data_IF_460292427784
#
_entry.id   IF_460292427784
#
_cell.length_a   1.000
_cell.length_b   1.000
_cell.length_c   1.000
_cell.angle_alpha   90.00
_cell.angle_beta   90.00
_cell.angle_gamma   90.00
#
_symmetry.space_group_name_H-M   'P 1'
#
loop_
_entity.id
_entity.type
_entity.pdbx_description
1 polymer ?
#
# COMPACT_ATOMS: atom_id res chain seq x y z
N UNK A 1 -71.58 -0.32 33.56
CA UNK A 1 -70.67 0.17 32.69
C UNK A 1 -69.15 0.29 32.62
N UNK A 2 -68.21 -0.97 32.27
CA UNK A 2 -66.78 -0.40 32.71
C UNK A 2 -66.52 0.16 31.81
N UNK A 3 -65.52 0.79 31.73
CA UNK A 3 -65.11 1.17 30.58
C UNK A 3 -63.65 0.23 31.13
N UNK A 4 -62.75 -0.29 30.14
CA UNK A 4 -61.20 -0.53 30.54
C UNK A 4 -61.18 0.23 28.84
N UNK A 5 -59.47 1.37 29.79
CA UNK A 5 -58.86 2.02 29.33
C UNK A 5 -57.51 1.26 29.32
N UNK A 6 -57.29 0.97 27.98
CA UNK A 6 -56.23 -0.08 27.80
C UNK A 6 -55.11 1.30 26.88
N UNK A 7 -53.95 1.03 28.49
CA UNK A 7 -52.59 1.94 27.89
C UNK A 7 -52.06 0.75 27.16
N UNK A 8 -51.51 1.42 25.59
CA UNK A 8 -50.47 1.25 24.81
C UNK A 8 -49.50 1.66 25.39
N UNK A 9 -48.22 0.85 25.82
CA UNK A 9 -47.24 1.30 26.13
C UNK A 9 -45.88 1.03 25.07
N UNK A 10 -46.09 2.20 23.86
CA UNK A 10 -44.83 1.77 22.54
C UNK A 10 -43.55 1.86 23.50
N UNK A 11 -42.93 1.35 23.09
CA UNK A 11 -41.51 1.25 23.32
C UNK A 11 -40.68 1.42 22.84
N UNK A 12 -40.25 2.89 22.13
CA UNK A 12 -39.13 3.42 21.38
C UNK A 12 -37.87 2.70 21.52
N UNK A 13 -37.81 1.79 20.71
CA UNK A 13 -35.97 1.04 20.63
C UNK A 13 -35.45 1.90 20.47
N UNK A 14 -34.27 2.94 20.88
CA UNK A 14 -33.69 3.96 20.50
C UNK A 14 -32.62 2.50 19.63
N UNK A 15 -32.45 2.57 18.66
CA UNK A 15 -31.26 1.85 18.09
C UNK A 15 -29.92 2.87 17.77
N UNK A 16 -29.12 3.27 19.19
CA UNK A 16 -27.92 3.61 19.17
C UNK A 16 -27.06 3.56 17.65
N UNK A 17 -27.59 4.20 16.66
CA UNK A 17 -25.97 4.09 15.99
C UNK A 17 -24.87 3.94 16.35
N UNK A 18 -24.17 3.18 16.52
CA UNK A 18 -22.67 3.54 16.86
C UNK A 18 -22.16 3.75 15.70
N UNK A 19 -21.89 4.70 15.12
CA UNK A 19 -21.52 5.64 14.13
C UNK A 19 -19.52 4.46 14.31
N UNK A 20 -19.32 3.93 13.54
CA UNK A 20 -17.87 2.85 13.57
C UNK A 20 -17.26 3.74 13.99
N UNK A 21 -15.86 4.02 14.50
CA UNK A 21 -14.94 5.24 14.31
C UNK A 21 -14.15 4.51 13.39
N UNK A 22 -13.88 5.56 12.43
CA UNK A 22 -12.59 5.33 11.62
C UNK A 22 -11.54 5.23 11.87
N UNK A 23 -10.69 4.69 11.35
CA UNK A 23 -9.44 3.49 11.80
C UNK A 23 -7.99 4.88 11.55
N UNK A 24 -7.91 4.33 13.19
CA UNK A 24 -6.67 5.65 13.16
C UNK A 24 -5.41 4.77 12.77
N UNK A 25 -4.61 5.16 11.70
CA UNK A 25 -3.34 4.99 11.41
C UNK A 25 -2.31 5.27 12.41
N UNK A 26 -2.31 6.09 13.30
CA UNK A 26 -1.40 6.54 14.38
C UNK A 26 -0.53 5.16 14.39
N UNK A 27 -1.14 3.90 14.81
CA UNK A 27 -0.33 3.36 15.16
C UNK A 27 0.81 2.69 14.51
N UNK A 28 0.45 3.05 13.11
CA UNK A 28 1.35 2.33 12.07
C UNK A 28 2.45 3.24 11.68
N UNK A 29 1.78 4.67 11.78
CA UNK A 29 3.19 5.94 11.75
C UNK A 29 3.95 6.06 12.59
N UNK A 30 3.90 5.90 13.80
CA UNK A 30 4.61 5.24 15.22
C UNK A 30 5.46 4.20 14.77
N UNK A 31 5.33 3.05 14.53
CA UNK A 31 5.96 1.91 14.23
C UNK A 31 6.80 2.23 12.99
N UNK A 32 6.45 2.76 11.84
CA UNK A 32 6.91 3.42 10.32
C UNK A 32 8.32 4.38 11.21
N UNK A 33 7.78 5.41 11.77
CA UNK A 33 8.98 6.47 12.40
C UNK A 33 9.71 5.93 12.78
N UNK A 34 9.87 5.10 13.80
CA UNK A 34 10.79 4.60 14.58
C UNK A 34 11.47 3.35 13.98
N UNK A 35 11.26 3.24 12.76
CA UNK A 35 11.90 1.30 12.29
C UNK A 35 12.46 1.53 11.31
N UNK A 36 11.80 2.67 10.09
CA UNK A 36 11.78 3.28 8.90
C UNK A 36 12.68 4.13 8.69
N UNK A 37 13.45 4.31 8.20
CA UNK A 37 14.79 5.35 7.55
C UNK A 37 14.59 6.28 6.60
N UNK A 38 15.06 7.18 6.08
CA UNK A 38 14.57 8.57 5.73
C UNK A 38 14.91 7.89 3.87
N UNK A 39 15.63 6.35 4.11
CA UNK A 39 15.66 6.07 2.05
C UNK A 39 14.46 4.97 2.29
N UNK A 40 13.85 4.78 3.19
CA UNK A 40 12.96 3.79 3.45
C UNK A 40 13.29 2.11 3.96
N UNK A 41 14.80 2.19 3.80
CA UNK A 41 15.48 0.63 4.61
C UNK A 41 14.68 0.53 5.89
N UNK A 42 14.16 -0.46 6.36
CA UNK A 42 13.45 -1.08 7.52
C UNK A 42 14.25 -2.13 8.16
N UNK A 43 14.12 -1.68 9.53
CA UNK A 43 14.90 -2.22 10.55
C UNK A 43 13.53 -3.51 11.08
N UNK A 44 13.39 -4.58 10.39
CA UNK A 44 12.64 -5.53 10.49
C UNK A 44 12.94 -6.06 11.79
N UNK A 45 14.08 -6.35 12.37
CA UNK A 45 14.68 -7.11 13.67
C UNK A 45 14.05 -6.24 14.85
N UNK A 46 13.91 -4.94 14.69
CA UNK A 46 13.72 -4.09 15.96
C UNK A 46 11.87 -4.37 15.81
N UNK A 47 10.81 -4.33 14.55
CA UNK A 47 9.86 -4.31 14.56
C UNK A 47 9.46 -5.70 15.18
N UNK A 48 10.34 -6.94 14.86
CA UNK A 48 10.10 -7.91 15.46
C UNK A 48 10.32 -8.13 16.80
N UNK A 49 10.84 -7.16 17.60
CA UNK A 49 10.97 -7.10 18.90
C UNK A 49 9.52 -6.52 19.45
N UNK A 50 8.91 -5.87 18.75
CA UNK A 50 7.68 -5.59 18.91
C UNK A 50 7.02 -5.65 18.29
N UNK A 51 6.37 -6.50 17.85
CA UNK A 51 5.50 -7.58 16.80
C UNK A 51 4.12 -7.33 17.82
N UNK A 52 4.23 -7.58 18.39
CA UNK A 52 2.94 -6.70 19.11
C UNK A 52 1.84 -6.00 18.95
N UNK A 53 2.78 -4.78 18.89
CA UNK A 53 1.98 -3.10 18.24
C UNK A 53 1.22 -3.28 16.87
N UNK A 54 2.53 -3.59 15.85
CA UNK A 54 1.98 -4.42 14.33
C UNK A 54 0.79 -4.74 14.60
N UNK A 55 1.13 -6.50 14.89
CA UNK A 55 -0.56 -7.54 15.26
C UNK A 55 -1.77 -6.07 16.01
N UNK A 56 -1.40 -5.73 16.78
CA UNK A 56 -2.73 -4.64 17.29
C UNK A 56 -3.06 -3.98 16.44
N UNK A 57 -2.36 -3.40 15.45
CA UNK A 57 -2.66 -2.67 14.55
C UNK A 57 -3.15 -3.00 13.23
N UNK A 58 -3.07 -4.29 12.88
CA UNK A 58 -3.44 -5.44 12.09
C UNK A 58 -5.17 -5.72 12.05
N UNK A 59 -5.06 -6.01 13.89
CA UNK A 59 -6.26 -6.28 14.13
C UNK A 59 -7.32 -5.01 13.82
N UNK A 60 -7.30 -4.08 14.24
CA UNK A 60 -7.83 -2.85 14.10
C UNK A 60 -8.43 -2.90 12.56
N UNK A 61 -7.26 -3.33 11.89
CA UNK A 61 -7.60 -2.85 10.38
C UNK A 61 -8.62 -4.10 10.31
N UNK A 62 -8.68 -5.31 10.67
CA UNK A 62 -9.52 -6.76 10.72
C UNK A 62 -10.88 -6.01 10.98
N UNK A 63 -11.19 -5.52 12.09
CA UNK A 63 -12.40 -5.40 12.61
C UNK A 63 -12.87 -3.85 12.17
N UNK A 64 -12.13 -3.85 11.26
CA UNK A 64 -12.81 -1.73 11.19
C UNK A 64 -12.43 -1.76 9.82
N UNK A 65 -12.88 -2.25 9.22
CA UNK A 65 -12.58 -2.33 7.31
C UNK A 65 -13.31 -0.80 6.56
N UNK A 66 -13.22 -0.29 5.45
CA UNK A 66 -13.67 0.26 4.73
C UNK A 66 -15.15 0.33 4.52
N UNK A 67 -16.44 0.93 4.74
CA UNK A 67 -17.66 1.18 4.44
C UNK A 67 -17.73 1.82 3.14
N UNK A 68 -19.29 1.98 2.89
CA UNK A 68 -19.80 2.96 1.95
C UNK A 68 -19.68 4.07 2.16
N UNK A 69 -20.05 4.52 3.38
CA UNK A 69 -19.99 5.91 4.08
C UNK A 69 -18.37 6.70 4.25
N UNK A 70 -17.40 5.67 3.80
CA UNK A 70 -16.21 6.24 3.76
C UNK A 70 -15.98 6.91 2.27
N UNK A 71 -15.20 8.15 2.59
CA UNK A 71 -14.60 8.93 1.42
C UNK A 71 -13.42 7.82 0.68
N UNK A 72 -13.50 8.22 -0.61
CA UNK A 72 -12.36 7.54 -1.21
C UNK A 72 -11.03 7.34 -0.73
N UNK A 73 -10.33 9.10 -0.30
CA UNK A 73 -8.98 9.22 0.30
C UNK A 73 -9.36 8.37 1.94
N UNK A 74 -10.38 7.95 2.64
CA UNK A 74 -10.03 7.08 3.32
C UNK A 74 -10.41 5.63 3.11
N UNK A 75 -10.98 5.36 1.79
CA UNK A 75 -10.81 3.83 1.91
C UNK A 75 -9.24 3.59 1.08
N UNK A 76 -8.82 4.47 0.26
CA UNK A 76 -7.28 4.01 -0.17
C UNK A 76 -6.15 4.24 0.84
N UNK A 77 -6.12 5.65 1.42
CA UNK A 77 -5.24 5.43 2.35
C UNK A 77 -5.67 4.18 3.48
N UNK A 78 -6.24 3.58 3.59
CA UNK A 78 -6.67 2.62 4.17
C UNK A 78 -6.10 1.17 3.71
N UNK A 79 -6.09 0.90 2.34
CA UNK A 79 -6.05 0.06 1.62
C UNK A 79 -4.19 -0.03 1.53
N UNK A 80 -3.90 1.34 0.93
CA UNK A 80 -2.03 1.64 1.21
C UNK A 80 -1.64 1.22 2.54
N UNK A 81 -1.94 1.66 3.63
CA UNK A 81 -1.25 1.04 5.29
C UNK A 81 -1.98 -0.18 5.36
N UNK A 82 -2.67 -0.45 5.02
CA UNK A 82 -2.87 -2.00 4.87
C UNK A 82 -1.75 -2.80 4.01
N UNK A 83 -1.56 -2.52 3.06
CA UNK A 83 -0.82 -3.54 2.24
C UNK A 83 0.47 -3.26 2.81
N UNK A 84 0.99 -2.30 2.70
CA UNK A 84 2.20 -2.25 3.81
C UNK A 84 2.43 -3.05 5.00
N UNK A 85 1.78 -2.32 5.87
CA UNK A 85 1.66 -3.48 7.21
C UNK A 85 1.55 -5.15 6.82
N UNK A 86 0.58 -5.67 6.39
CA UNK A 86 0.60 -6.95 5.76
C UNK A 86 1.93 -7.47 5.40
N UNK A 87 2.26 -6.36 4.53
CA UNK A 87 3.81 -6.56 3.88
C UNK A 87 4.82 -6.99 4.99
N UNK A 88 4.99 -6.00 5.68
CA UNK A 88 6.03 -6.29 6.91
C UNK A 88 5.68 -7.16 7.59
N UNK A 89 4.37 -7.20 8.23
CA UNK A 89 4.12 -9.07 8.96
C UNK A 89 4.59 -9.71 8.17
N UNK A 90 3.99 -10.27 6.66
CA UNK A 90 4.33 -11.61 5.85
C UNK A 90 6.50 -11.60 6.02
N UNK A 91 7.35 -10.43 5.72
CA UNK A 91 8.74 -10.77 6.50
C UNK A 91 8.98 -11.13 7.92
N UNK A 92 8.07 -10.86 8.57
CA UNK A 92 8.72 -11.28 9.90
C UNK A 92 8.15 -12.20 10.24
N UNK A 93 7.50 -12.88 9.70
CA UNK A 93 6.65 -13.86 9.60
C UNK A 93 7.36 -15.05 9.52
N UNK A 94 8.51 -15.01 8.37
CA UNK A 94 9.62 -15.38 7.56
C UNK A 94 10.72 -15.44 8.14
N UNK A 95 10.87 -13.85 8.79
CA UNK A 95 12.71 -13.44 9.04
C UNK A 95 13.13 -14.57 10.17
N UNK A 96 14.53 -14.43 9.66
CA UNK A 96 15.15 -14.14 8.64
C UNK A 96 15.02 -14.51 7.06
N UNK A 97 14.86 -13.89 6.17
CA UNK A 97 15.17 -13.86 4.71
C UNK A 97 15.68 -12.85 4.08
N UNK A 98 15.77 -12.92 2.84
CA UNK A 98 17.00 -12.41 1.80
C UNK A 98 16.19 -11.66 0.88
N UNK A 99 15.13 -12.28 0.62
CA UNK A 99 14.11 -11.27 -0.80
C UNK A 99 12.40 -12.31 0.30
N UNK A 100 11.56 -11.46 -0.40
CA UNK A 100 10.19 -11.84 -0.54
C UNK A 100 10.04 -12.74 -1.04
N UNK A 101 10.87 -12.98 -2.59
CA UNK A 101 10.82 -14.07 -3.50
C UNK A 101 10.96 -15.20 -2.71
N UNK A 102 12.02 -15.56 -1.34
CA UNK A 102 12.29 -16.74 -0.59
C UNK A 102 10.96 -17.39 -0.12
N UNK A 103 10.16 -16.43 0.42
CA UNK A 103 8.99 -17.24 0.82
C UNK A 103 8.00 -17.93 -0.14
N UNK A 104 7.03 -18.59 0.56
CA UNK A 104 6.49 -19.63 -0.08
C UNK A 104 6.84 -20.64 -0.39
N UNK A 105 6.45 -21.41 -1.81
CA UNK A 105 6.56 -22.88 -2.26
C UNK A 105 8.21 -23.15 -2.59
N UNK A 106 9.20 -24.32 -2.18
CA UNK A 106 10.06 -24.18 -2.73
C UNK A 106 10.47 -24.27 -4.00
N UNK A 107 9.21 -24.61 -4.96
CA UNK A 107 9.28 -24.96 -6.41
C UNK A 107 8.63 -23.72 -6.77
N UNK A 108 9.42 -22.72 -7.72
CA UNK A 108 8.76 -21.68 -7.89
C UNK A 108 8.50 -22.00 -9.23
N UNK A 109 7.29 -22.05 -9.88
CA UNK A 109 7.02 -21.46 -11.12
C UNK A 109 6.33 -20.42 -11.21
N UNK A 110 7.28 -19.77 -12.56
CA UNK A 110 6.83 -18.18 -12.63
C UNK A 110 5.70 -17.69 -12.67
N UNK A 111 5.07 -17.16 -11.60
CA UNK A 111 3.93 -16.12 -11.51
C UNK A 111 2.88 -17.04 -11.25
N UNK A 112 3.04 -18.33 -10.75
CA UNK A 112 2.01 -19.01 -9.97
C UNK A 112 2.50 -19.25 -8.35
N UNK A 113 1.59 -19.23 -7.67
CA UNK A 113 2.22 -19.74 -6.46
C UNK A 113 3.21 -18.24 -5.67
N UNK A 114 3.22 -17.32 -5.93
CA UNK A 114 4.11 -16.27 -5.44
C UNK A 114 3.99 -15.74 -3.96
N UNK A 115 4.44 -15.22 -3.05
CA UNK A 115 4.26 -14.65 -1.99
C UNK A 115 2.83 -13.87 -1.72
N UNK A 116 2.63 -13.02 -2.59
CA UNK A 116 1.66 -12.33 -2.94
C UNK A 116 0.06 -13.03 -2.78
N UNK A 117 0.44 -14.11 -3.05
CA UNK A 117 -0.73 -15.28 -3.42
C UNK A 117 -0.94 -15.83 -1.89
N UNK A 118 -0.29 -15.62 -0.78
CA UNK A 118 -0.33 -16.29 0.51
C UNK A 118 -2.12 -15.91 1.16
N UNK A 119 -2.51 -16.49 1.20
CA UNK A 119 -3.54 -16.29 2.01
C UNK A 119 -3.10 -16.22 3.61
N UNK A 120 -3.45 -15.33 4.08
CA UNK A 120 -2.98 -14.92 5.82
C UNK A 120 -3.19 -13.63 6.20
N UNK A 121 -4.50 -12.80 5.24
CA UNK A 121 -4.83 -11.58 5.82
C UNK A 121 -6.80 -11.92 5.76
N UNK A 122 -6.41 -11.10 6.89
CA UNK A 122 -8.45 -11.45 6.90
C UNK A 122 -9.00 -9.75 7.40
N UNK A 123 -9.80 -9.80 6.80
CA UNK A 123 -10.44 -8.23 6.69
C UNK A 123 -12.00 -8.76 6.07
N UNK A 124 -13.09 -8.14 7.08
CA UNK A 124 -14.50 -8.54 6.73
C UNK A 124 -14.90 -10.02 6.96
N UNK A 125 -14.21 -10.74 7.39
CA UNK A 125 -14.28 -12.33 7.61
C UNK A 125 -14.08 -12.80 6.43
N UNK A 126 -13.49 -12.14 5.15
CA UNK A 126 -12.85 -12.85 4.44
C UNK A 126 -11.38 -12.96 4.03
N UNK A 127 -11.05 -14.16 3.70
CA UNK A 127 -9.36 -14.73 3.56
C UNK A 127 -8.77 -13.88 2.58
N UNK A 128 -7.70 -13.41 2.52
CA UNK A 128 -7.65 -12.23 0.95
C UNK A 128 -5.68 -12.56 1.27
N UNK A 129 -5.63 -11.79 0.36
CA UNK A 129 -3.63 -11.84 -0.15
C UNK A 129 -3.55 -10.86 -0.53
N UNK A 130 -2.11 -10.42 -0.89
CA UNK A 130 -1.51 -8.93 -0.84
C UNK A 130 -1.78 -8.81 -2.59
N UNK A 131 -2.36 -9.75 -3.12
CA UNK A 131 -2.73 -9.58 -5.01
C UNK A 131 -3.86 -8.82 -4.52
N UNK A 132 -4.89 -9.55 -4.18
CA UNK A 132 -6.66 -9.14 -3.67
C UNK A 132 -6.18 -7.91 -2.97
N UNK A 133 -5.38 -6.87 -2.03
CA UNK A 133 -5.76 -5.98 -2.08
C UNK A 133 -5.13 -4.99 -3.26
N UNK A 134 -4.04 -5.44 -4.00
CA UNK A 134 -3.42 -4.26 -5.01
C UNK A 134 -4.25 -4.34 -6.07
N UNK A 135 -4.66 -6.06 -6.68
CA UNK A 135 -4.92 -6.28 -8.07
C UNK A 135 -6.61 -6.50 -7.71
N UNK A 136 -6.78 -6.68 -6.41
CA UNK A 136 -8.70 -7.02 -6.57
C UNK A 136 -9.43 -5.92 -5.79
N UNK A 137 -8.77 -4.77 -5.08
CA UNK A 137 -9.07 -3.60 -4.82
C UNK A 137 -8.75 -2.70 -4.99
N UNK A 138 -7.34 -2.32 -5.29
CA UNK A 138 -7.01 -1.07 -5.21
C UNK A 138 -7.15 -0.90 -6.75
N UNK A 139 -6.97 -1.46 -7.40
CA UNK A 139 -6.38 -0.95 -8.60
C UNK A 139 -7.59 -0.88 -9.45
N UNK A 140 -8.80 -1.49 -9.21
CA UNK A 140 -10.36 -1.96 -9.26
C UNK A 140 -11.41 -0.72 -9.26
N UNK A 141 -11.00 0.16 -7.86
CA UNK A 141 -11.72 0.86 -7.57
C UNK A 141 -10.77 2.47 -7.96
N UNK A 142 -9.89 2.66 -7.67
CA UNK A 142 -9.14 3.71 -7.66
C UNK A 142 -8.62 4.00 -9.06
N UNK A 143 -8.86 5.16 -9.82
CA UNK A 143 -8.13 5.44 -11.05
C UNK A 143 -6.82 6.62 -10.29
N UNK A 144 -6.07 5.63 -9.70
CA UNK A 144 -4.63 7.00 -9.09
C UNK A 144 -3.68 5.67 -9.38
N UNK A 145 -2.88 6.11 -9.93
CA UNK A 145 -1.60 5.73 -10.83
C UNK A 145 -0.27 5.78 -9.77
N UNK A 146 -0.68 6.64 -9.21
CA UNK A 146 0.59 6.87 -7.66
C UNK A 146 0.66 5.65 -7.13
N UNK A 147 -0.74 5.16 -6.49
CA UNK A 147 -0.30 4.29 -5.31
C UNK A 147 0.80 3.40 -6.17
N UNK A 148 1.59 2.92 -7.38
CA UNK A 148 2.70 2.25 -7.48
C UNK A 148 3.80 2.64 -7.01
N UNK A 149 3.74 3.88 -6.49
CA UNK A 149 4.41 4.35 -5.83
C UNK A 149 4.81 4.75 -4.07
N UNK A 150 3.73 4.27 -3.72
CA UNK A 150 2.93 4.00 -2.22
C UNK A 150 3.18 2.52 -1.87
N UNK A 151 2.55 1.55 -2.67
CA UNK A 151 2.62 0.44 -2.17
C UNK A 151 4.15 -0.85 -2.30
N UNK A 152 4.63 -0.99 -1.54
CA UNK A 152 5.96 -1.03 -1.11
C UNK A 152 6.00 -3.14 -0.71
N UNK A 153 7.05 -3.78 -2.08
CA UNK A 153 6.82 -5.21 -1.89
C UNK A 153 8.31 -5.52 -1.15
N UNK A 154 8.54 -4.67 -0.59
CA UNK A 154 9.82 -5.11 0.57
C UNK A 154 11.38 -5.48 -0.02
N UNK A 155 11.59 -4.82 -0.99
CA UNK A 155 12.93 -5.04 -2.26
C UNK A 155 13.37 -3.90 -2.05
N UNK A 156 14.93 -3.50 -2.68
CA UNK A 156 15.43 -2.89 -2.86
C UNK A 156 15.22 -1.39 -4.22
N UNK A 157 14.82 -2.20 -4.88
CA UNK A 157 14.49 -1.79 -6.19
C UNK A 157 12.67 -1.18 -6.19
N UNK A 158 12.00 -1.12 -5.01
CA UNK A 158 10.80 -0.84 -4.96
C UNK A 158 10.76 0.56 -4.73
N UNK A 159 9.61 1.45 -4.91
CA UNK A 159 9.65 2.78 -4.01
C UNK A 159 9.86 2.19 -2.50
N UNK A 160 10.70 3.57 -1.82
CA UNK A 160 10.83 3.73 -0.52
C UNK A 160 9.71 3.08 -0.02
N UNK A 161 9.66 2.93 1.24
CA UNK A 161 8.55 2.71 1.92
C UNK A 161 9.09 4.00 2.76
N UNK A 162 7.53 4.62 2.67
CA UNK A 162 7.90 6.20 3.36
C UNK A 162 7.67 5.75 5.15
N UNK A 163 8.72 6.80 5.61
CA UNK A 163 8.62 6.61 7.27
C UNK A 163 7.40 7.06 8.13
N UNK A 164 6.29 7.62 7.09
CA UNK A 164 4.64 8.18 7.71
C UNK A 164 3.72 7.15 7.31
N UNK A 165 3.10 6.57 8.05
CA UNK A 165 1.50 6.28 7.32
C UNK A 165 0.66 7.34 5.90
N UNK A 166 0.28 6.75 5.33
CA UNK A 166 -0.97 7.88 4.64
C UNK A 166 -2.20 8.24 5.18
N UNK A 167 -2.35 9.39 5.09
CA UNK A 167 -3.67 9.62 6.36
C UNK A 167 -4.52 10.46 5.18
N UNK A 168 -6.03 10.38 5.13
CA UNK A 168 -6.79 11.18 4.39
C UNK A 168 -6.68 12.25 4.03
N UNK A 169 -6.43 12.95 5.08
CA UNK A 169 -6.21 14.34 4.98
C UNK A 169 -4.95 14.74 4.38
N UNK A 170 -3.81 14.29 4.02
CA UNK A 170 -2.67 14.21 3.35
C UNK A 170 -2.63 13.66 2.31
N UNK A 171 -3.16 12.72 1.61
CA UNK A 171 -2.86 11.81 0.88
C UNK A 171 -2.85 11.78 -0.25
N UNK A 172 -3.04 12.87 -1.13
CA UNK A 172 -2.68 13.48 -2.37
C UNK A 172 -1.44 14.23 -2.26
N UNK A 173 -0.53 14.76 -1.51
CA UNK A 173 0.21 15.11 -1.30
C UNK A 173 1.42 14.09 -0.78
N UNK A 174 0.68 12.90 0.07
CA UNK A 174 1.75 12.00 0.43
C UNK A 174 1.93 11.33 -0.88
N UNK A 175 1.08 11.13 -1.79
CA UNK A 175 1.18 10.63 -3.09
C UNK A 175 1.93 11.31 -4.31
N UNK A 176 2.07 12.71 -4.48
CA UNK A 176 2.55 13.41 -5.58
C UNK A 176 4.04 13.25 -4.61
N UNK A 177 4.49 13.38 -3.26
CA UNK A 177 5.76 13.24 -2.78
C UNK A 177 6.69 11.84 -3.08
N UNK A 178 5.48 10.78 -2.69
CA UNK A 178 6.16 9.48 -3.32
C UNK A 178 6.59 9.02 -4.60
N UNK A 179 5.62 9.79 -5.65
CA UNK A 179 6.00 9.99 -7.28
C UNK A 179 7.08 10.63 -7.45
N UNK A 180 7.51 11.66 -7.00
CA UNK A 180 8.75 12.58 -6.85
C UNK A 180 9.88 12.13 -6.71
N UNK A 181 9.74 11.19 -4.91
CA UNK A 181 11.04 10.89 -4.62
C UNK A 181 11.27 9.88 -5.33
N UNK A 182 10.23 8.65 -6.05
CA UNK A 182 11.19 7.75 -6.86
C UNK A 182 11.42 8.04 -8.05
N UNK A 183 10.87 9.10 -8.94
CA UNK A 183 11.08 9.48 -10.26
C UNK A 183 12.80 10.52 -9.84
N UNK A 184 13.00 10.88 -8.95
CA UNK A 184 14.20 11.53 -8.66
C UNK A 184 15.36 10.79 -8.26
N UNK A 185 14.98 9.00 -8.24
CA UNK A 185 15.63 8.32 -7.30
C UNK A 185 16.86 7.62 -8.39
N UNK A 186 17.94 8.37 -8.45
CA UNK A 186 18.72 8.19 -9.69
C UNK A 186 18.98 6.56 -9.72
N UNK A 187 19.06 5.45 -8.32
CA UNK A 187 18.90 4.29 -8.54
C UNK A 187 17.64 3.02 -8.85
N UNK A 188 16.98 4.07 -9.34
CA UNK A 188 15.71 3.24 -10.09
C UNK A 188 15.53 4.03 -11.72
N UNK A 189 15.90 5.34 -11.36
CA UNK A 189 15.45 5.69 -12.77
C UNK A 189 16.68 6.68 -12.76
N UNK A 190 16.93 6.68 -14.33
CA UNK A 190 17.99 7.52 -15.31
C UNK A 190 17.60 8.29 -15.85
N UNK A 191 17.56 10.00 -15.90
CA UNK A 191 16.87 10.80 -17.06
C UNK A 191 18.74 10.76 -17.76
N UNK A 192 18.73 10.17 -18.78
CA UNK A 192 20.40 10.39 -19.88
C UNK A 192 20.07 11.76 -20.43
N UNK A 193 18.31 11.89 -20.42
CA UNK A 193 18.72 13.14 -21.50
C UNK A 193 17.32 13.43 -21.80
N UNK A 194 16.84 14.54 -22.65
CA UNK A 194 15.15 14.29 -22.83
C UNK A 194 14.59 13.56 -23.89
N UNK A 195 15.48 12.94 -24.50
CA UNK A 195 15.51 11.68 -25.09
C UNK A 195 15.47 10.34 -25.23
N UNK A 196 16.28 10.30 -24.06
CA UNK A 196 16.19 8.92 -22.99
C UNK A 196 16.55 8.60 -21.71
N UNK A 197 15.89 7.66 -21.15
CA UNK A 197 15.44 7.52 -20.26
C UNK A 197 15.58 5.46 -19.65
N UNK A 198 16.28 5.29 -18.60
CA UNK A 198 16.58 4.02 -18.24
C UNK A 198 15.31 3.97 -17.14
N UNK A 199 14.20 3.64 -17.02
CA UNK A 199 13.30 3.59 -15.56
C UNK A 199 13.56 2.01 -15.09
N UNK A 200 12.41 2.31 -13.84
CA UNK A 200 12.21 0.89 -13.24
C UNK A 200 11.43 0.29 -13.93
N UNK A 201 11.55 -0.97 -13.63
CA UNK A 201 10.97 -2.17 -14.46
C UNK A 201 9.55 -1.85 -14.09
N UNK A 202 8.76 -1.05 -12.91
CA UNK A 202 7.63 -0.88 -12.39
C UNK A 202 6.95 -0.46 -13.67
N UNK A 203 7.48 0.66 -14.40
CA UNK A 203 6.50 1.50 -15.21
C UNK A 203 6.68 0.45 -16.53
N UNK A 204 6.90 -0.88 -16.61
CA UNK A 204 6.68 -2.15 -17.89
C UNK A 204 5.79 -2.55 -17.32
N UNK A 205 6.06 -2.96 -15.76
CA UNK A 205 4.70 -4.02 -15.38
C UNK A 205 2.80 -3.49 -15.13
N UNK A 206 3.34 -1.79 -15.05
CA UNK A 206 2.30 -1.31 -14.69
C UNK A 206 2.07 -0.35 -15.91
N UNK A 207 2.33 -0.29 -16.91
CA UNK A 207 2.22 0.67 -17.74
C UNK A 207 1.11 0.64 -18.39
N UNK A 208 -0.20 0.71 -18.24
CA UNK A 208 -1.99 0.24 -19.02
C UNK A 208 -2.22 1.24 -17.64
N UNK A 209 -1.66 1.58 -15.98
CA UNK A 209 -1.92 2.35 -15.39
C UNK A 209 -1.65 3.75 -15.16
N UNK A 210 -0.12 3.75 -16.00
CA UNK A 210 0.09 5.09 -15.79
C UNK A 210 -0.06 5.81 -17.49
N UNK A 211 -0.47 5.29 -18.25
CA UNK A 211 -0.76 5.79 -19.75
C UNK A 211 -2.20 5.47 -20.17
N UNK A 212 -3.08 5.20 -18.97
CA UNK A 212 -4.99 5.29 -18.94
C UNK A 212 -4.83 6.49 -19.77
N UNK A 213 -4.47 7.50 -19.18
CA UNK A 213 -4.98 9.11 -20.02
C UNK A 213 -4.24 9.87 -20.74
N UNK A 214 -2.77 9.56 -20.54
CA UNK A 214 -2.21 10.12 -21.37
C UNK A 214 -0.69 9.04 -22.01
N UNK A 215 0.22 10.25 -22.83
CA UNK A 215 1.80 8.95 -22.62
C UNK A 215 2.81 9.02 -21.48
N UNK A 216 3.00 7.63 -21.25
CA UNK A 216 3.97 7.59 -20.41
C UNK A 216 5.15 8.82 -20.28
N UNK A 217 5.78 9.10 -20.88
CA UNK A 217 6.20 10.47 -21.48
C UNK A 217 5.92 11.56 -20.22
N UNK A 218 4.58 12.54 -20.58
CA UNK A 218 3.51 13.13 -20.53
C UNK A 218 3.23 13.24 -18.99
N UNK A 219 3.23 11.65 -18.55
CA UNK A 219 3.16 11.11 -17.40
C UNK A 219 4.38 10.94 -15.90
N UNK A 220 5.42 10.76 -16.83
CA UNK A 220 7.15 11.15 -16.29
C UNK A 220 6.93 12.37 -15.99
N UNK A 221 6.74 13.43 -16.79
CA UNK A 221 6.97 14.86 -17.22
C UNK A 221 6.61 15.79 -15.83
N UNK A 222 5.52 15.30 -15.24
CA UNK A 222 4.29 15.97 -13.68
C UNK A 222 5.31 15.80 -12.68
N UNK A 223 6.00 14.65 -12.75
CA UNK A 223 6.84 14.68 -11.17
C UNK A 223 8.41 14.51 -11.36
N UNK A 224 9.21 14.47 -12.91
CA UNK A 224 10.36 14.47 -12.83
C UNK A 224 11.34 15.89 -13.03
N UNK A 225 12.34 15.91 -12.70
CA UNK A 225 13.14 17.32 -13.28
C UNK A 225 13.58 17.50 -14.87
N UNK A 226 13.77 16.12 -15.24
CA UNK A 226 13.69 15.93 -16.68
C UNK A 226 12.47 15.72 -17.29
N UNK A 227 12.59 16.83 -18.52
CA UNK A 227 11.20 16.95 -19.41
C UNK A 227 11.41 15.97 -20.63
N UNK A 228 10.93 14.76 -20.82
CA UNK A 228 11.28 13.97 -21.60
C UNK A 228 10.35 14.60 -22.93
N UNK A 229 10.86 14.18 -24.00
CA UNK A 229 10.60 14.75 -25.13
C UNK A 229 9.53 13.75 -25.52
N UNK A 230 8.10 14.11 -26.49
CA UNK A 230 7.41 12.91 -27.09
C UNK A 230 8.37 11.80 -28.26
N UNK A 231 8.03 10.69 -27.38
CA UNK A 231 8.58 9.17 -28.12
C UNK A 231 10.12 9.31 -28.02
N UNK A 232 10.38 9.85 -26.69
CA UNK A 232 12.08 9.44 -25.87
C UNK A 232 12.34 7.83 -25.93
N UNK A 233 13.51 7.60 -26.27
CA UNK A 233 13.71 5.92 -25.90
C UNK A 233 13.68 5.63 -24.49
N UNK A 234 13.07 4.65 -24.40
CA UNK A 234 12.88 4.26 -22.50
C UNK A 234 13.27 2.98 -22.35
N UNK A 235 14.10 2.64 -21.91
CA UNK A 235 14.61 1.18 -21.41
C UNK A 235 14.53 0.92 -19.85
N UNK A 236 14.88 -0.08 -19.58
CA UNK A 236 13.80 -0.72 -18.32
C UNK A 236 15.40 -0.84 -17.71
N UNK A 237 15.69 -0.88 -16.17
CA UNK A 237 16.97 -0.99 -15.24
C UNK A 237 16.32 -3.12 -15.12
N UNK A 238 17.75 -3.00 -14.41
CA UNK A 238 17.09 -5.00 -13.76
C UNK A 238 16.98 -4.69 -12.51
N UNK A 239 15.92 -5.46 -11.63
CA UNK A 239 14.79 -4.88 -10.47
C UNK A 239 15.72 -6.19 -9.30
N UNK A 240 16.31 -5.31 -8.23
CA UNK A 240 16.72 -6.22 -7.01
C UNK A 240 15.65 -6.57 -5.91
N UNK A 241 15.66 -7.51 -6.10
CA UNK A 241 14.73 -8.43 -5.18
C UNK A 241 15.32 -8.52 -3.60
N UNK A 242 16.38 -8.02 -3.03
CA UNK A 242 16.93 -8.20 -1.95
C UNK A 242 16.07 -7.33 -1.25
N UNK A 243 15.81 -7.78 0.78
CA UNK A 243 15.08 -7.38 1.24
C UNK A 243 15.94 -5.80 1.33
N UNK A 244 14.74 -4.92 1.48
CA UNK A 244 14.92 -3.23 1.58
C UNK A 244 15.39 -3.43 3.02
N UNK A 245 16.10 -4.03 4.03
CA UNK A 245 16.36 -4.09 5.31
C UNK A 245 17.70 -3.21 5.51
N UNK A 246 17.38 -2.38 6.69
CA UNK A 246 18.51 -1.83 7.28
C UNK A 246 19.78 -2.42 7.89
N UNK A 247 20.84 -2.10 7.31
CA UNK A 247 22.04 -3.01 7.87
C UNK A 247 22.98 -2.94 9.01
#
# INVERSE_FOLDING_TARGET
>A
MNRIVVLIFATLSMFSLVAQEKVSHKPFDEILQKYVDETGLVNYKGIGQERAKLKSYLKVLEENFPKDSWSDDEKLAYWINAYNAYTIDLILEHYPVKSIKDIGAKIKIPFVNTPWDIKFIKIDGEEMDLNNIEHGIIRKQFDEPRIHFALVCAAISCPKLQNKAYFPETLDAQLSDAAKDFLTDETKNEFVSTKKAYLSMLFNWYRGDFTKETSLEEYLNKYSDVQLEKRARIGFKDYDWALNEQK
#
